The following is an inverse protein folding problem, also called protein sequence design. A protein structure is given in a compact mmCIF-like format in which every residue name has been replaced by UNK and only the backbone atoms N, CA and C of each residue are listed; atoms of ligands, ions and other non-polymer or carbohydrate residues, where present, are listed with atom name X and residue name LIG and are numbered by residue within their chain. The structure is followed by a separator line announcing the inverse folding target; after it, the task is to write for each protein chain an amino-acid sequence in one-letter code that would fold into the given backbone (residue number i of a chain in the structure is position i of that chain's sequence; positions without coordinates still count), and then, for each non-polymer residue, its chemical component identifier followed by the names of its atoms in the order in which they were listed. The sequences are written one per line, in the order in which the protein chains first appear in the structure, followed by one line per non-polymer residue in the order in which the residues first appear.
data_IF_713836118700
#
_entry.id   IF_713836118700
#
_cell.length_a   1.000
_cell.length_b   1.000
_cell.length_c   1.000
_cell.angle_alpha   90.00
_cell.angle_beta   90.00
_cell.angle_gamma   90.00
#
_symmetry.space_group_name_H-M   'P 1'
#
loop_
_entity.id
_entity.type
_entity.pdbx_description
1 polymer ?
#
# COMPACT_ATOMS: atom_id res chain seq x y z
N UNK A 1 -8.68 -9.79 13.36
CA UNK A 1 -7.37 -9.85 13.04
C UNK A 1 -7.23 -10.76 11.59
N UNK A 2 -5.32 -10.27 11.33
CA UNK A 2 -4.70 -10.33 9.81
C UNK A 2 -5.00 -12.03 9.47
N UNK A 3 -5.04 -11.95 8.16
CA UNK A 3 -4.70 -13.72 7.60
C UNK A 3 -3.16 -14.55 8.25
N UNK A 4 -2.09 -13.43 8.12
CA UNK A 4 -0.91 -13.43 8.52
C UNK A 4 -0.93 -14.22 10.47
N UNK A 5 -1.57 -13.27 11.29
CA UNK A 5 -1.96 -13.65 12.62
C UNK A 5 -2.81 -15.19 12.55
N UNK A 6 -3.99 -15.14 12.25
CA UNK A 6 -4.88 -16.14 11.80
C UNK A 6 -4.27 -17.22 12.09
N UNK A 7 -3.45 -17.22 10.06
CA UNK A 7 -3.56 -18.46 9.67
C UNK A 7 -2.35 -18.62 9.45
N UNK A 8 -1.38 -17.55 9.85
CA UNK A 8 0.64 -18.01 8.64
C UNK A 8 0.63 -17.90 7.96
N UNK A 9 -0.76 -17.31 6.93
CA UNK A 9 -0.61 -16.80 5.48
C UNK A 9 0.43 -15.79 4.47
N UNK A 10 1.53 -15.26 5.50
CA UNK A 10 1.62 -13.94 5.22
C UNK A 10 3.30 -14.00 4.26
N UNK A 11 3.41 -15.56 3.92
CA UNK A 11 4.68 -15.52 3.24
C UNK A 11 4.97 -14.94 1.97
N UNK A 12 3.82 -14.54 1.06
CA UNK A 12 4.10 -13.49 0.02
C UNK A 12 5.00 -12.25 0.42
N UNK A 13 4.59 -11.78 1.95
CA UNK A 13 5.41 -9.88 1.83
C UNK A 13 6.16 -10.18 2.94
N UNK A 14 7.05 -11.75 2.78
CA UNK A 14 7.68 -11.79 3.75
C UNK A 14 9.19 -12.22 3.49
N UNK A 15 9.14 -11.80 1.94
CA UNK A 15 10.43 -12.23 1.55
C UNK A 15 11.62 -11.15 2.27
N UNK A 16 13.04 -12.05 1.84
CA UNK A 16 14.00 -11.27 1.95
C UNK A 16 14.17 -9.28 1.88
N UNK A 17 14.88 -8.68 2.73
CA UNK A 17 14.10 -7.25 2.61
C UNK A 17 12.59 -6.51 2.55
N UNK A 18 11.61 -7.35 2.26
CA UNK A 18 10.52 -6.87 2.40
C UNK A 18 9.94 -6.07 3.55
N UNK A 19 10.53 -6.79 4.63
CA UNK A 19 10.37 -5.27 5.90
C UNK A 19 10.89 -3.94 6.39
N UNK A 20 12.32 -4.05 5.38
CA UNK A 20 12.63 -2.56 5.14
C UNK A 20 11.70 -2.05 4.17
N UNK A 21 11.69 -2.47 3.52
CA UNK A 21 11.13 -2.26 2.08
C UNK A 21 9.60 -1.56 2.88
N UNK A 22 8.90 -2.37 3.27
CA UNK A 22 7.86 -2.14 3.56
C UNK A 22 7.93 -1.00 5.09
N UNK A 23 8.86 -0.76 5.26
CA UNK A 23 8.87 0.62 5.84
C UNK A 23 9.12 1.88 5.52
N UNK A 24 9.78 2.11 4.15
CA UNK A 24 9.56 2.36 3.92
C UNK A 24 8.68 3.45 2.98
N UNK A 25 7.99 2.70 2.84
CA UNK A 25 6.29 3.16 1.67
C UNK A 25 5.68 3.33 3.11
N UNK A 26 5.53 2.64 4.84
CA UNK A 26 5.14 3.48 5.61
C UNK A 26 5.38 4.84 6.17
N UNK A 27 6.83 5.20 5.77
CA UNK A 27 7.15 6.43 5.97
C UNK A 27 7.43 7.43 5.56
N UNK A 28 7.08 7.00 3.97
CA UNK A 28 6.47 7.90 3.08
C UNK A 28 4.86 8.19 3.01
N UNK A 29 4.25 7.04 3.21
CA UNK A 29 2.76 7.39 3.12
C UNK A 29 2.65 8.76 4.45
N UNK A 30 3.00 8.12 5.38
CA UNK A 30 3.06 8.96 6.73
C UNK A 30 3.73 10.89 6.58
N UNK A 31 4.79 11.18 5.81
CA UNK A 31 5.19 12.38 4.77
C UNK A 31 4.12 12.84 4.25
N UNK A 32 3.53 12.39 3.33
CA UNK A 32 2.60 12.79 3.38
C UNK A 32 0.95 13.49 3.76
N UNK A 33 0.86 12.73 5.47
CA UNK A 33 -0.27 12.98 5.99
C UNK A 33 -0.89 12.08 6.14
N UNK A 34 -0.49 10.41 5.18
CA UNK A 34 -1.27 9.98 4.78
C UNK A 34 -1.26 8.34 5.83
N UNK A 35 -2.88 8.04 5.74
CA UNK A 35 -2.36 6.62 6.62
C UNK A 35 -1.68 5.60 5.65
N UNK A 36 -0.86 4.53 5.59
CA UNK A 36 -0.34 3.85 4.44
C UNK A 36 -1.05 2.41 4.22
N UNK A 37 -1.65 2.30 4.54
CA UNK A 37 -3.16 1.59 4.04
C UNK A 37 -3.42 2.48 3.00
N UNK A 38 -4.26 3.29 3.50
CA UNK A 38 -5.39 4.62 2.54
C UNK A 38 -4.48 5.00 1.21
N UNK A 39 -2.73 5.25 1.54
CA UNK A 39 -1.79 5.68 0.35
C UNK A 39 -1.83 4.33 -0.51
N UNK A 40 -1.28 3.46 -0.13
CA UNK A 40 -1.48 2.11 -0.77
C UNK A 40 -2.69 2.24 -1.70
N UNK A 41 -3.80 1.99 -1.16
CA UNK A 41 -5.17 2.02 -1.72
C UNK A 41 -4.97 2.75 -3.42
N UNK A 42 -4.87 4.38 -2.91
CA UNK A 42 -5.28 5.14 -3.41
C UNK A 42 -3.99 5.07 -4.86
N UNK A 43 -2.88 4.93 -4.40
CA UNK A 43 -1.75 4.17 -5.64
C UNK A 43 -2.44 3.15 -6.64
N UNK A 44 -3.06 2.08 -6.03
CA UNK A 44 -3.42 1.22 -7.15
C UNK A 44 -4.81 2.09 -7.82
N UNK A 45 -5.64 2.94 -6.95
CA UNK A 45 -6.66 3.00 -7.60
C UNK A 45 -6.58 4.37 -8.65
N UNK A 46 -5.57 4.92 -8.57
CA UNK A 46 -5.08 5.96 -9.24
C UNK A 46 -4.42 5.73 -10.76
N UNK A 47 -3.96 4.02 -11.41
CA UNK A 47 -3.48 3.59 -12.22
C UNK A 47 -4.34 4.10 -13.19
N UNK A 48 -4.22 3.94 -14.85
CA UNK A 48 -5.13 4.17 -15.64
C UNK A 48 -5.31 3.04 -16.10
N UNK A 49 -4.98 1.87 -15.99
CA UNK A 49 -5.18 0.25 -15.94
C UNK A 49 -5.86 -0.58 -15.36
N UNK A 50 -5.94 0.01 -14.24
CA UNK A 50 -6.83 -0.57 -13.14
C UNK A 50 -8.22 0.15 -13.48
N UNK A 51 -9.11 -1.02 -13.50
CA UNK A 51 -10.83 -1.42 -13.42
C UNK A 51 -11.22 -0.86 -11.37
N UNK A 52 -10.73 -1.81 -11.04
CA UNK A 52 -11.13 -1.81 -9.53
C UNK A 52 -9.96 -2.48 -9.34
N UNK A 53 -9.87 -1.69 -7.76
CA UNK A 53 -9.15 -2.25 -6.61
C UNK A 53 -10.00 -3.44 -5.66
N UNK A 54 -9.45 -3.92 -5.87
CA UNK A 54 -10.26 -4.88 -4.88
C UNK A 54 -9.61 -5.15 -3.06
N UNK A 55 -10.28 -4.45 -2.17
CA UNK A 55 -9.91 -4.67 -0.87
C UNK A 55 -10.46 -5.51 0.22
N UNK A 56 -9.60 -5.73 1.04
CA UNK A 56 -9.73 -6.57 2.16
C UNK A 56 -10.08 -6.16 3.40
N UNK A 57 -10.86 -6.13 4.53
CA UNK A 57 -10.90 -5.40 5.70
C UNK A 57 -11.61 -6.89 6.68
N UNK A 58 -11.01 -7.03 8.32
CA UNK A 58 -11.33 -7.24 9.17
C UNK A 58 -12.53 -6.65 9.89
N UNK A 59 -12.77 -5.59 9.93
CA UNK A 59 -13.60 -4.16 10.59
C UNK A 59 -14.24 -3.29 9.74
N UNK A 60 -15.04 -2.51 9.72
CA UNK A 60 -16.02 -1.46 9.56
C UNK A 60 -14.51 -0.39 9.06
N UNK A 61 -13.99 -0.17 10.35
CA UNK A 61 -12.91 1.01 9.76
C UNK A 61 -11.86 1.09 9.05
N UNK A 62 -11.59 -0.20 9.23
CA UNK A 62 -10.75 -0.98 7.55
C UNK A 62 -11.05 -0.55 6.45
N UNK A 63 -12.51 -1.02 6.41
CA UNK A 63 -13.08 -0.94 5.07
C UNK A 63 -13.49 0.42 4.62
N UNK A 64 -13.91 1.54 5.19
CA UNK A 64 -13.80 2.37 5.46
C UNK A 64 -12.41 3.68 5.12
N UNK A 65 -11.56 3.13 5.57
CA UNK A 65 -9.98 3.63 5.30
C UNK A 65 -9.63 3.46 3.68
N UNK A 66 -10.17 2.13 3.46
CA UNK A 66 -10.20 1.18 1.70
C UNK A 66 -10.76 2.02 0.86
N UNK A 67 -12.48 1.94 1.31
CA UNK A 67 -13.14 3.27 0.46
C UNK A 67 -12.61 4.64 0.16
N UNK A 68 -12.43 5.24 1.70
CA UNK A 68 -11.92 6.53 1.31
C UNK A 68 -10.98 6.99 0.30
N UNK A 69 -9.81 5.83 -0.18
CA UNK A 69 -8.89 5.95 -0.73
C UNK A 69 -9.27 6.74 -2.48
N UNK A 70 -10.82 6.43 -2.83
CA UNK A 70 -11.17 6.92 -3.90
C UNK A 70 -11.08 8.14 -4.01
N UNK A 71 -10.99 9.79 -2.57
CA UNK A 71 -11.22 10.77 -2.55
C UNK A 71 -9.81 11.32 -2.90
N UNK A 72 -8.97 10.75 -2.91
CA UNK A 72 -7.85 10.46 -2.83
C UNK A 72 -7.38 11.29 -4.36
N UNK A 73 -6.58 12.42 -4.34
CA UNK A 73 -5.94 13.12 -5.85
C UNK A 73 -4.49 12.64 -5.80
N UNK A 74 -3.99 11.58 -6.98
CA UNK A 74 -2.88 11.22 -6.29
C UNK A 74 -1.71 12.12 -7.28
N UNK A 75 -1.01 12.59 -6.61
CA UNK A 75 0.04 13.96 -7.02
C UNK A 75 1.15 13.04 -8.03
N UNK A 76 1.82 14.34 -8.57
CA UNK A 76 2.65 13.80 -9.68
C UNK A 76 4.14 13.49 -8.34
N UNK A 77 3.93 14.45 -7.04
CA UNK A 77 5.23 14.22 -6.15
C UNK A 77 4.90 12.64 -5.32
N UNK A 78 3.90 12.64 -5.16
CA UNK A 78 3.47 11.16 -4.72
C UNK A 78 4.19 10.01 -5.19
N UNK A 79 3.97 10.09 -7.03
CA UNK A 79 4.25 9.47 -8.16
C UNK A 79 6.32 8.96 -8.18
N UNK A 80 6.68 10.24 -8.33
CA UNK A 80 7.96 10.41 -7.72
C UNK A 80 8.69 9.84 -6.76
N UNK A 81 8.11 10.21 -5.39
CA UNK A 81 8.66 9.41 -4.35
C UNK A 81 8.52 7.77 -4.30
N UNK A 82 7.30 7.18 -4.55
CA UNK A 82 7.46 5.58 -4.85
C UNK A 82 7.82 5.44 -6.22
N UNK A 83 8.52 5.93 -6.75
CA UNK A 83 9.25 5.86 -7.88
C UNK A 83 10.91 5.39 -7.67
N UNK A 84 10.96 6.63 -6.79
CA UNK A 84 12.21 6.59 -6.05
C UNK A 84 12.73 5.70 -5.32
N UNK A 85 11.49 4.73 -4.71
CA UNK A 85 12.08 3.60 -3.53
C UNK A 85 11.57 2.28 -4.32
N UNK A 86 10.86 2.37 -5.82
CA UNK A 86 10.57 1.52 -6.62
C UNK A 86 12.16 0.79 -7.23
N UNK A 87 12.76 2.42 -8.06
CA UNK A 87 13.70 1.77 -8.74
C UNK A 87 14.88 1.44 -8.23
N UNK A 88 15.32 1.84 -6.59
CA UNK A 88 16.05 1.14 -5.69
C UNK A 88 15.90 0.06 -5.34
N UNK A 89 14.58 -0.92 -5.25
CA UNK A 89 13.98 -2.07 -4.51
C UNK A 89 14.25 -3.23 -5.71
N UNK A 90 13.36 -2.76 -6.64
CA UNK A 90 12.78 -3.23 -7.64
C UNK A 90 10.70 -4.04 -7.14
N UNK A 91 10.73 -5.58 -7.65
CA UNK A 91 9.82 -6.26 -6.84
C UNK A 91 10.08 -7.06 -5.81
N UNK A 92 10.20 -6.58 -4.63
CA UNK A 92 11.02 -7.50 -4.08
C UNK A 92 9.55 -8.74 -3.20
N UNK A 93 8.37 -8.93 -4.07
CA UNK A 93 7.34 -9.79 -3.38
C UNK A 93 6.59 -9.85 -4.64
N UNK A 94 6.84 -10.47 -5.70
CA UNK A 94 6.29 -10.31 -6.74
C UNK A 94 5.09 -11.51 -6.54
#
# INVERSE_FOLDING_TARGET
GSRSQLFNRGQRYETPNAAEVLLQYNELARSFGMEPALFANAYVASRPFVTANIVGATTIAQLETALSSVDVTWTEEMQKAVDAIHQRVGNPCP
#
